data_IF_478854032767
#
_entry.id   IF_478854032767
#
_cell.length_a   1.000
_cell.length_b   1.000
_cell.length_c   1.000
_cell.angle_alpha   90.00
_cell.angle_beta   90.00
_cell.angle_gamma   90.00
#
_symmetry.space_group_name_H-M   'P 1'
#
loop_
_entity.id
_entity.type
_entity.pdbx_description
1 polymer ?
#
# COMPACT_ATOMS: atom_id res chain seq x y z
N UNK A 1 23.15 -1.71 -0.20
CA UNK A 1 22.30 -2.30 -0.23
C UNK A 1 21.04 -2.09 1.33
N UNK A 2 19.99 -1.63 0.93
CA UNK A 2 18.93 -1.31 1.50
C UNK A 2 17.41 -2.22 1.13
N UNK A 3 16.58 -2.86 2.14
CA UNK A 3 15.58 -3.39 2.44
C UNK A 3 14.64 -1.92 2.82
N UNK A 4 13.87 -1.81 2.05
CA UNK A 4 12.63 -0.34 2.03
C UNK A 4 11.88 -1.43 2.15
N UNK A 5 10.83 -1.32 3.64
CA UNK A 5 9.87 -1.45 3.53
C UNK A 5 8.42 -0.34 3.55
N UNK A 6 7.43 -0.10 2.71
CA UNK A 6 6.80 0.81 2.74
C UNK A 6 5.00 0.63 3.18
N UNK A 7 4.66 1.59 3.75
CA UNK A 7 3.07 0.92 4.40
C UNK A 7 2.26 2.11 4.58
N UNK A 8 0.66 1.85 5.23
CA UNK A 8 0.12 3.32 5.14
C UNK A 8 0.14 3.25 6.27
N UNK A 9 0.24 4.46 6.57
CA UNK A 9 0.14 5.46 8.34
C UNK A 9 -1.76 4.97 9.01
N UNK A 10 -2.55 5.51 8.21
CA UNK A 10 -3.83 5.61 8.50
C UNK A 10 -4.76 4.55 8.31
N UNK A 11 -5.87 4.69 7.06
CA UNK A 11 -7.10 3.68 7.18
C UNK A 11 -6.90 2.98 5.58
N UNK A 12 -5.69 3.16 4.92
CA UNK A 12 -5.42 3.18 3.03
C UNK A 12 -5.37 4.68 2.73
N UNK A 13 -5.28 4.14 1.67
CA UNK A 13 -5.73 5.34 0.60
C UNK A 13 -4.52 6.57 0.53
N UNK A 14 -3.38 6.57 1.24
CA UNK A 14 -2.75 7.42 1.55
C UNK A 14 -1.43 7.18 0.34
N UNK A 15 -1.74 6.85 -0.82
CA UNK A 15 -0.72 7.11 -1.88
C UNK A 15 0.60 6.38 -1.83
N UNK A 16 0.55 5.24 -1.50
CA UNK A 16 1.15 4.15 -1.19
C UNK A 16 1.86 3.78 -2.46
N UNK A 17 1.03 3.62 -3.72
CA UNK A 17 1.24 3.39 -4.40
C UNK A 17 2.12 4.31 -6.24
N UNK A 18 1.87 5.51 -5.35
CA UNK A 18 2.79 6.46 -6.36
C UNK A 18 4.10 6.52 -5.57
N UNK A 19 4.53 6.90 -4.12
CA UNK A 19 5.67 6.38 -3.49
C UNK A 19 6.29 5.25 -4.05
N UNK A 20 5.98 3.93 -4.14
CA UNK A 20 5.96 2.69 -4.34
C UNK A 20 6.55 3.09 -6.16
N UNK A 21 6.02 3.52 -7.04
CA UNK A 21 6.60 3.74 -8.11
C UNK A 21 7.68 4.75 -8.44
N UNK A 22 7.21 5.86 -7.22
CA UNK A 22 8.75 6.57 -7.40
C UNK A 22 9.94 6.03 -7.21
N UNK A 23 9.72 5.31 -5.66
CA UNK A 23 11.09 4.49 -5.39
C UNK A 23 11.39 3.65 -6.11
N UNK A 24 10.53 3.08 -6.91
CA UNK A 24 10.94 2.02 -7.81
C UNK A 24 11.94 2.23 -9.34
N UNK A 25 11.24 3.53 -9.68
CA UNK A 25 11.86 4.33 -10.47
C UNK A 25 13.89 4.64 -10.11
N UNK A 26 13.40 5.62 -8.79
CA UNK A 26 14.41 6.09 -8.46
C UNK A 26 15.92 5.76 -8.08
N UNK A 27 15.34 4.23 -7.14
CA UNK A 27 16.56 3.68 -6.76
C UNK A 27 16.93 2.35 -7.09
N UNK A 28 15.84 2.08 -8.23
CA UNK A 28 16.11 1.42 -9.34
C UNK A 28 16.18 -0.79 -8.53
N UNK A 29 15.67 -0.73 -7.54
CA UNK A 29 15.75 -1.93 -6.74
C UNK A 29 16.17 -3.13 -7.59
N UNK A 30 15.90 -4.01 -7.24
CA UNK A 30 16.42 -6.02 -8.09
C UNK A 30 15.14 -6.47 -8.08
N UNK A 31 14.28 -6.27 -6.66
CA UNK A 31 13.26 -6.87 -6.41
C UNK A 31 12.03 -5.78 -5.98
N UNK A 32 10.83 -5.83 -6.30
CA UNK A 32 9.83 -4.89 -5.72
C UNK A 32 8.71 -6.33 -5.10
N UNK A 33 8.31 -6.31 -3.65
CA UNK A 33 7.64 -7.57 -4.04
C UNK A 33 6.22 -6.93 -2.82
N UNK A 34 5.07 -7.34 -2.91
CA UNK A 34 3.92 -6.97 -2.81
C UNK A 34 3.40 -8.00 -1.47
N UNK A 35 3.35 -7.41 0.05
CA UNK A 35 2.59 -8.30 1.20
C UNK A 35 1.50 -7.58 1.26
N UNK A 36 0.76 -8.16 1.86
CA UNK A 36 -0.45 -7.55 3.17
C UNK A 36 -1.96 -8.79 2.62
N UNK A 37 -2.77 -8.14 2.13
CA UNK A 37 -4.32 -8.54 2.24
C UNK A 37 -4.32 -9.98 0.96
N UNK A 38 -4.51 -9.07 -0.12
CA UNK A 38 -4.61 -9.28 -1.24
C UNK A 38 -5.50 -8.45 -2.68
N UNK A 39 -6.76 -8.34 -3.07
CA UNK A 39 -6.98 -8.39 -4.29
C UNK A 39 -7.77 -6.72 -3.74
N UNK A 40 -8.37 -6.46 -2.58
CA UNK A 40 -9.22 -5.65 -1.71
C UNK A 40 -8.67 -4.24 -1.62
N UNK A 41 -7.25 -4.31 -1.86
CA UNK A 41 -6.46 -3.21 -2.14
C UNK A 41 -6.32 -3.04 -3.75
N UNK A 42 -6.35 -1.61 -3.83
CA UNK A 42 -6.22 -1.20 -5.36
C UNK A 42 -5.05 0.04 -5.52
N UNK A 43 -3.92 0.17 -5.88
CA UNK A 43 -3.20 1.46 -5.70
C UNK A 43 -3.71 1.56 -7.73
N UNK A 44 -3.74 3.51 -7.46
CA UNK A 44 -3.42 4.10 -8.75
C UNK A 44 -2.18 4.61 -8.95
N UNK A 45 -1.52 4.58 -10.10
CA UNK A 45 -0.16 5.11 -10.57
C UNK A 45 -0.38 6.08 -11.69
N UNK A 46 0.42 7.14 -11.79
CA UNK A 46 0.26 7.81 -12.62
C UNK A 46 1.41 8.38 -13.48
N UNK A 47 1.81 7.88 -14.72
CA UNK A 47 3.02 8.32 -14.94
C UNK A 47 2.76 9.00 -16.63
N UNK A 48 3.58 10.53 -16.68
CA UNK A 48 2.03 11.67 -17.65
C UNK A 48 1.09 11.49 -17.68
N UNK A 49 0.84 10.95 -19.37
CA UNK A 49 -0.74 10.67 -19.31
C UNK A 49 -1.30 9.02 -19.01
N UNK A 50 -0.68 8.18 -18.85
CA UNK A 50 -1.20 7.24 -18.20
C UNK A 50 -1.34 6.77 -16.99
N UNK A 51 -2.52 6.23 -17.25
CA UNK A 51 -3.04 5.77 -15.51
C UNK A 51 -3.31 4.48 -15.35
N UNK A 52 -2.47 4.11 -14.53
CA UNK A 52 -2.21 2.24 -14.38
C UNK A 52 -3.46 2.26 -12.81
N UNK A 53 -4.29 0.95 -13.23
CA UNK A 53 -4.94 1.03 -11.78
C UNK A 53 -4.53 -0.31 -11.62
N UNK A 54 -3.56 -1.16 -10.63
CA UNK A 54 -3.29 -2.53 -10.13
C UNK A 54 -4.03 -2.95 -8.81
N UNK A 55 -4.46 -4.14 -8.83
CA UNK A 55 -5.09 -5.04 -7.52
C UNK A 55 -3.79 -5.79 -7.16
N UNK A 56 -3.29 -6.74 -8.39
CA UNK A 56 -2.12 -7.78 -7.29
C UNK A 56 -0.91 -7.30 -7.70
N UNK A 57 -0.50 -7.08 -8.79
CA UNK A 57 1.09 -6.40 -9.25
C UNK A 57 1.61 -5.38 -8.15
N UNK A 58 2.45 -5.32 -7.60
CA UNK A 58 3.32 -4.34 -6.87
C UNK A 58 3.29 -3.12 -7.95
N UNK A 59 3.18 -1.86 -7.31
CA UNK A 59 2.90 -0.62 -7.98
C UNK A 59 4.16 -0.27 -8.53
N UNK A 60 5.67 -0.65 -8.10
CA UNK A 60 6.79 -0.69 -9.21
C UNK A 60 7.05 -1.13 -10.27
N UNK A 61 6.30 -1.94 -10.85
CA UNK A 61 6.20 -2.50 -12.12
C UNK A 61 6.61 -1.27 -13.10
N UNK A 62 6.75 -0.64 -12.99
CA UNK A 62 6.89 0.89 -13.87
C UNK A 62 8.77 0.42 -14.35
N UNK A 63 9.26 0.21 -13.01
CA UNK A 63 10.62 -0.07 -13.19
C UNK A 63 11.18 -1.69 -13.86
N UNK A 64 11.29 -0.98 -15.37
CA UNK A 64 11.81 -2.78 -16.21
C UNK A 64 12.58 -3.46 -15.78
N UNK A 65 13.44 -3.07 -15.22
CA UNK A 65 14.88 -3.64 -14.91
C UNK A 65 14.08 -4.70 -13.18
N UNK A 66 13.68 -4.12 -12.83
CA UNK A 66 12.85 -5.23 -11.47
C UNK A 66 12.56 -6.32 -12.14
N UNK A 67 12.65 -7.78 -11.09
CA UNK A 67 11.66 -8.93 -10.80
C UNK A 67 10.03 -7.75 -10.09
N UNK A 68 9.67 -8.44 -10.26
CA UNK A 68 8.24 -7.75 -9.41
C UNK A 68 7.50 -9.29 -9.18
N UNK A 69 6.98 -9.36 -7.80
CA UNK A 69 6.91 -10.38 -6.99
C UNK A 69 5.61 -9.97 -5.93
N UNK A 70 5.17 -11.09 -5.42
CA UNK A 70 3.76 -11.56 -4.47
C UNK A 70 4.32 -12.00 -3.60
N UNK A 71 4.42 -12.06 -2.24
CA UNK A 71 4.84 -12.74 -1.23
C UNK A 71 4.10 -13.64 -1.11
N UNK A 72 4.50 -14.70 0.23
CA UNK A 72 3.51 -15.96 0.27
C UNK A 72 2.29 -15.79 1.25
N UNK A 73 2.34 -14.49 2.07
CA UNK A 73 1.44 -14.32 2.82
C UNK A 73 0.21 -13.40 1.74
N UNK A 74 0.01 -13.30 0.95
CA UNK A 74 -0.80 -12.53 0.09
C UNK A 74 -1.71 -13.57 -0.55
N UNK A 75 -3.20 -13.35 -0.50
CA UNK A 75 -4.40 -14.30 -1.35
C UNK A 75 -4.54 -13.50 -2.55
N UNK A 76 -4.51 -14.30 -3.41
CA UNK A 76 -4.53 -13.68 -4.95
C UNK A 76 -5.71 -14.37 -5.70
N UNK A 77 -6.34 -13.52 -6.41
CA UNK A 77 -6.64 -13.66 -7.35
C UNK A 77 -5.98 -13.65 -8.66
N UNK A 78 -6.48 -15.50 -10.08
CA UNK A 78 -5.54 -15.21 -10.59
C UNK A 78 -6.01 -14.83 -11.93
N UNK A 79 -7.39 -14.59 -12.42
CA UNK A 79 -8.14 -14.02 -13.47
C UNK A 79 -7.52 -12.55 -12.94
N UNK A 80 -7.54 -11.89 -12.35
CA UNK A 80 -7.08 -10.23 -12.16
C UNK A 80 -5.50 -10.41 -12.38
N UNK A 81 -4.98 -11.32 -11.64
CA UNK A 81 -3.05 -11.37 -11.95
C UNK A 81 -2.47 -11.34 -13.34
N UNK A 82 -3.64 -12.47 -14.22
CA UNK A 82 -2.85 -12.70 -15.22
C UNK A 82 -3.77 -11.23 -15.99
N UNK A 83 -4.47 -10.95 -16.14
CA UNK A 83 -4.95 -9.87 -16.79
C UNK A 83 -4.11 -8.80 -16.59
N UNK A 84 -3.64 -8.34 -15.22
CA UNK A 84 -2.59 -7.41 -15.08
C UNK A 84 -1.65 -7.67 -15.75
N UNK A 85 -0.91 -8.95 -15.43
CA UNK A 85 0.26 -9.30 -16.50
C UNK A 85 0.30 -9.12 -18.19
N UNK A 86 -1.00 -9.13 -18.49
CA UNK A 86 -1.08 -9.06 -19.78
C UNK A 86 -1.30 -7.58 -20.52
N UNK A 87 -1.62 -6.89 -19.77
CA UNK A 87 -2.34 -5.51 -19.95
C UNK A 87 -1.02 -4.68 -19.62
N UNK A 88 0.16 -4.61 -18.73
CA UNK A 88 1.06 -4.10 -18.30
C UNK A 88 2.20 -4.69 -19.00
N UNK A 89 2.55 -5.73 -19.43
CA UNK A 89 3.53 -6.46 -20.67
C UNK A 89 4.50 -6.85 -19.46
N UNK A 90 4.17 -7.79 -18.18
CA UNK A 90 5.19 -7.72 -17.23
C UNK A 90 5.71 -9.20 -17.25
N UNK A 91 5.06 -10.06 -18.29
CA UNK A 91 4.95 -11.65 -18.14
C UNK A 91 6.55 -12.14 -17.61
N UNK A 92 7.78 -11.69 -18.34
CA UNK A 92 8.95 -12.42 -18.13
C UNK A 92 9.74 -12.14 -17.07
N UNK A 93 9.29 -11.28 -16.52
CA UNK A 93 9.37 -10.51 -14.97
C UNK A 93 8.85 -10.85 -13.45
N UNK A 94 7.46 -11.39 -13.63
CA UNK A 94 6.27 -11.14 -12.84
C UNK A 94 6.65 -13.03 -12.05
N UNK A 95 6.73 -12.58 -10.71
CA UNK A 95 6.46 -13.79 -9.94
C UNK A 95 5.69 -13.80 -9.10
N UNK A 96 4.96 -15.29 -8.06
CA UNK A 96 4.46 -15.39 -6.98
C UNK A 96 4.87 -16.06 -6.49
N UNK A 97 4.11 -16.50 -4.96
CA UNK A 97 5.13 -17.93 -3.93
C UNK A 97 4.21 -18.96 -4.38
N UNK A 98 4.59 -19.97 -4.12
CA UNK A 98 4.20 -21.13 -4.16
C UNK A 98 3.10 -21.35 -2.81
N UNK A 99 2.82 -20.75 -2.27
CA UNK A 99 2.38 -20.40 -0.93
C UNK A 99 0.85 -19.57 -0.95
N UNK A 100 1.02 -18.46 -2.18
CA UNK A 100 -0.23 -17.44 -2.27
C UNK A 100 -1.35 -18.36 -2.01
N UNK A 101 -2.53 -17.79 -1.17
CA UNK A 101 -3.69 -18.11 -1.36
C UNK A 101 -4.62 -17.88 -2.58
N UNK A 102 -5.19 -19.06 -2.98
CA UNK A 102 -6.00 -18.66 -3.87
C UNK A 102 -7.74 -18.18 -3.26
N UNK A 103 -7.97 -16.89 -3.87
CA UNK A 103 -9.36 -16.77 -3.93
C UNK A 103 -10.14 -17.37 -5.26
N UNK A 104 -11.46 -18.49 -4.66
CA UNK A 104 -12.19 -19.03 -5.74
C UNK A 104 -13.65 -18.46 -5.67
N UNK A 105 -14.36 -18.51 -6.44
CA UNK A 105 -15.96 -18.45 -6.60
C UNK A 105 -16.67 -18.11 -5.38
N UNK A 106 -16.21 -18.92 -4.47
CA UNK A 106 -16.48 -19.32 -3.48
C UNK A 106 -16.84 -18.51 -2.45
N UNK A 107 -15.30 -17.95 -2.39
CA UNK A 107 -15.07 -16.46 -1.74
C UNK A 107 -15.75 -15.37 -1.99
N UNK A 108 -16.02 -15.21 -3.18
CA UNK A 108 -16.49 -13.77 -3.61
C UNK A 108 -17.78 -14.05 -2.62
N UNK A 109 -18.36 -14.77 -3.53
CA UNK A 109 -20.48 -14.95 -2.87
C UNK A 109 -20.02 -14.79 -1.28
N UNK A 110 -19.18 -15.75 -0.53
CA UNK A 110 -19.40 -15.59 0.69
C UNK A 110 -19.06 -14.34 1.18
N UNK A 111 -18.23 -13.20 0.55
CA UNK A 111 -17.69 -11.65 0.85
C UNK A 111 -18.80 -11.08 0.23
N UNK A 112 -19.29 -10.86 -0.67
CA UNK A 112 -20.45 -10.07 -1.63
C UNK A 112 -22.08 -10.54 -0.97
N UNK A 113 -21.96 -11.74 -0.52
CA UNK A 113 -23.41 -11.97 -0.30
C UNK A 113 -23.41 -11.91 1.32
N UNK A 114 -22.82 -12.10 2.13
CA UNK A 114 -22.33 -12.51 3.19
C UNK A 114 -22.93 -10.78 3.72
N UNK A 115 -22.76 -11.00 5.94
CA UNK A 115 -22.94 -10.29 6.73
C UNK A 115 -22.15 -8.90 6.59
N UNK A 116 -20.50 -9.65 6.15
CA UNK A 116 -19.40 -9.05 6.40
C UNK A 116 -19.66 -7.66 5.07
N UNK A 117 -20.30 -7.56 4.20
CA UNK A 117 -20.63 -6.35 3.25
C UNK A 117 -21.71 -5.29 3.95
N UNK A 118 -22.50 -5.98 4.79
CA UNK A 118 -23.34 -5.32 5.63
C UNK A 118 -23.34 -4.62 6.83
N UNK A 119 -22.28 -5.35 7.65
CA UNK A 119 -21.33 -4.97 8.49
C UNK A 119 -19.96 -4.39 8.58
N UNK A 120 -19.47 -4.38 8.18
CA UNK A 120 -18.11 -3.82 8.09
C UNK A 120 -17.70 -3.18 6.41
N UNK A 121 -18.75 -3.19 6.02
CA UNK A 121 -18.18 -2.63 4.62
C UNK A 121 -17.30 -2.93 3.71
N UNK A 122 -17.39 -4.80 3.67
CA UNK A 122 -16.05 -5.56 2.72
C UNK A 122 -16.47 -4.87 1.19
N UNK A 123 -15.27 -4.71 0.66
CA UNK A 123 -15.17 -4.64 -0.84
C UNK A 123 -15.60 -5.82 -1.65
N UNK A 124 -15.76 -7.03 -1.20
CA UNK A 124 -16.22 -8.19 -2.42
C UNK A 124 -15.54 -9.29 -2.75
N UNK A 125 -14.49 -8.65 -2.33
CA UNK A 125 -13.19 -9.13 -2.92
C UNK A 125 -12.92 -10.90 -2.98
N UNK A 126 -13.76 -11.59 -1.85
CA UNK A 126 -13.12 -12.58 -1.22
C UNK A 126 -11.75 -12.66 -0.79
N UNK A 127 -11.32 -11.56 -0.68
CA UNK A 127 -10.26 -11.51 0.75
C UNK A 127 -10.40 -12.32 1.84
N UNK A 128 -11.13 -11.88 2.76
CA UNK A 128 -11.22 -11.99 3.85
C UNK A 128 -11.91 -13.22 4.25
N UNK A 129 -13.33 -14.29 3.33
CA UNK A 129 -13.25 -15.74 3.02
C UNK A 129 -12.15 -16.80 2.87
N UNK A 130 -11.14 -15.90 1.98
CA UNK A 130 -9.67 -16.79 1.21
C UNK A 130 -9.15 -16.93 2.72
N UNK A 131 -8.94 -16.02 3.94
CA UNK A 131 -7.75 -15.65 5.02
C UNK A 131 -8.20 -16.16 5.85
N UNK A 132 -9.62 -16.20 6.19
CA UNK A 132 -10.44 -17.75 7.21
C UNK A 132 -9.76 -19.44 6.54
N UNK A 133 -10.26 -19.37 5.83
CA UNK A 133 -10.25 -20.98 5.20
C UNK A 133 -8.49 -21.11 5.30
N UNK A 134 -7.79 -19.87 4.53
CA UNK A 134 -6.25 -20.27 5.01
C UNK A 134 -5.81 -20.45 6.44
N UNK A 135 -6.55 -19.83 7.75
CA UNK A 135 -6.45 -20.17 9.18
C UNK A 135 -6.99 -20.95 9.68
N UNK A 136 -7.77 -21.74 8.56
CA UNK A 136 -8.74 -23.29 8.74
C UNK A 136 -7.81 -24.11 8.43
N UNK A 137 -6.39 -23.99 7.25
CA UNK A 137 -5.67 -25.04 6.51
C UNK A 137 -6.53 -25.58 5.06
N UNK A 138 -7.47 -24.80 4.69
CA UNK A 138 -8.88 -25.68 3.71
C UNK A 138 -8.34 -24.93 2.60
N UNK A 139 -7.43 -23.69 2.56
CA UNK A 139 -7.32 -23.11 1.15
C UNK A 139 -6.35 -23.62 0.16
N UNK A 140 -7.08 -23.70 -0.91
CA UNK A 140 -6.05 -23.76 -2.21
C UNK A 140 -4.99 -23.36 -2.15
N UNK A 141 -3.47 -23.80 -2.75
CA UNK A 141 -2.44 -22.51 -2.98
C UNK A 141 -2.13 -22.79 -4.21
N UNK A 142 -0.94 -21.27 -4.47
CA UNK A 142 -0.63 -21.19 -5.40
C UNK A 142 0.00 -22.12 -6.75
N UNK A 143 0.78 -23.60 -5.94
CA UNK A 143 1.18 -24.88 -6.12
C UNK A 143 0.19 -25.44 -6.88
N UNK A 144 -0.88 -25.61 -6.40
CA UNK A 144 -1.68 -26.31 -7.07
C UNK A 144 -2.40 -25.80 -7.64
N UNK A 145 -2.54 -25.32 -8.65
CA UNK A 145 -3.05 -24.27 -10.04
C UNK A 145 -1.63 -24.38 -11.21
N UNK A 146 -2.33 -25.55 -11.88
CA UNK A 146 -1.16 -25.60 -12.93
C UNK A 146 -1.03 -24.28 -13.98
N UNK A 147 -2.03 -24.23 -14.22
CA UNK A 147 -1.77 -22.78 -14.83
C UNK A 147 -1.44 -21.39 -14.70
N UNK A 148 -0.60 -21.64 -13.44
CA UNK A 148 0.06 -20.42 -12.19
C UNK A 148 1.75 -21.04 -12.51
N UNK A 149 1.96 -22.66 -12.93
CA UNK A 149 3.47 -23.09 -12.63
C UNK A 149 4.56 -22.05 -13.03
N UNK A 150 4.46 -21.56 -14.09
CA UNK A 150 5.63 -20.83 -14.68
C UNK A 150 6.19 -19.70 -13.53
N UNK A 151 4.98 -18.95 -13.36
CA UNK A 151 4.89 -17.78 -11.76
C UNK A 151 5.59 -18.08 -11.08
N UNK A 152 5.81 -19.69 -10.39
CA UNK A 152 6.22 -19.52 -9.09
C UNK A 152 7.45 -19.88 -8.56
N UNK A 153 7.78 -19.03 -7.46
CA UNK A 153 9.46 -19.29 -7.18
C UNK A 153 8.85 -19.09 -5.93
N UNK A 154 10.77 -19.68 -5.02
CA UNK A 154 10.24 -19.36 -3.29
C UNK A 154 10.82 -17.94 -3.60
N UNK A 155 9.48 -16.88 -3.35
CA UNK A 155 9.70 -15.71 -2.89
C UNK A 155 11.01 -15.53 -1.30
N UNK A 156 10.89 -15.93 -0.72
CA UNK A 156 11.27 -15.33 0.47
C UNK A 156 13.04 -15.73 0.10
N UNK A 157 12.94 -16.95 -0.06
CA UNK A 157 14.27 -17.62 -0.80
C UNK A 157 14.98 -16.02 -2.11
N UNK A 158 14.25 -15.95 -2.95
CA UNK A 158 14.78 -14.67 -3.75
C UNK A 158 15.33 -13.30 -3.15
N UNK A 159 14.10 -12.97 -2.44
CA UNK A 159 14.67 -11.52 -1.77
C UNK A 159 15.77 -11.83 -0.96
N UNK A 160 15.61 -12.58 0.61
CA UNK A 160 16.75 -12.58 0.99
C UNK A 160 18.48 -13.02 0.45
N UNK A 161 18.48 -13.85 -1.15
CA UNK A 161 19.32 -13.94 -2.24
C UNK A 161 19.91 -12.19 -2.37
N UNK A 162 18.90 -12.01 -2.96
CA UNK A 162 19.63 -10.52 -3.33
C UNK A 162 19.75 -9.38 -2.34
N UNK A 163 19.34 -9.64 -1.15
CA UNK A 163 19.68 -9.19 0.06
C UNK A 163 20.85 -9.52 0.11
N UNK A 164 21.40 -10.57 0.13
CA UNK A 164 23.21 -11.15 0.32
C UNK A 164 24.05 -10.93 -0.39
N UNK A 165 23.63 -10.35 -1.58
CA UNK A 165 24.22 -10.38 -3.01
C UNK A 165 24.44 -8.31 -3.23
N UNK A 166 23.93 -8.12 -1.82
CA UNK A 166 23.91 -6.30 -2.07
C UNK A 166 23.29 -5.49 -2.94
N UNK A 167 21.96 -6.10 -3.38
CA UNK A 167 21.18 -5.62 -4.36
C UNK A 167 20.18 -5.58 -3.34
N UNK A 168 19.24 -3.82 -3.59
CA UNK A 168 17.84 -3.41 -3.07
C UNK A 168 16.89 -3.97 -3.58
N UNK A 169 16.03 -4.16 -1.84
CA UNK A 169 14.42 -5.18 -2.40
C UNK A 169 13.54 -3.57 -1.75
N UNK A 170 12.53 -3.56 -2.51
CA UNK A 170 11.74 -2.56 -2.21
C UNK A 170 10.02 -3.63 -1.96
N UNK A 171 9.47 -3.33 -0.46
CA UNK A 171 8.47 -3.99 -0.17
C UNK A 171 7.61 -3.48 -0.15
N UNK A 172 5.88 -3.57 -0.72
CA UNK A 172 4.66 -2.79 -0.61
C UNK A 172 4.00 -3.72 0.34
N UNK A 173 3.11 -2.18 1.02
CA UNK A 173 2.62 -3.12 1.97
C UNK A 173 1.35 -2.93 1.35
N UNK A 174 -0.01 -3.03 1.88
CA UNK A 174 -1.00 -2.74 1.42
C UNK A 174 -2.03 -2.02 2.62
N UNK A 175 -3.46 -1.50 2.28
CA UNK A 175 -4.48 -0.72 3.12
C UNK A 175 -2.99 0.19 4.12
N UNK A 176 -3.67 0.76 5.26
CA UNK A 176 -2.86 1.44 6.10
C UNK A 176 -3.32 0.68 7.81
N UNK A 177 -2.86 1.30 8.40
CA UNK A 177 -2.16 0.65 10.10
C UNK A 177 -2.75 0.46 10.83
N UNK A 178 -4.50 1.11 10.42
CA UNK A 178 -5.68 1.15 11.49
C UNK A 178 -6.89 0.28 10.97
N UNK A 179 -6.03 -0.36 9.64
CA UNK A 179 -6.88 -1.21 9.16
C UNK A 179 -6.36 -2.78 9.43
N UNK A 180 -5.20 -2.41 9.85
CA UNK A 180 -4.71 -4.08 10.60
C UNK A 180 -6.06 -4.99 11.39
N UNK A 181 -5.92 -6.42 11.38
CA UNK A 181 -6.56 -6.96 11.92
C UNK A 181 -6.59 -6.80 13.48
N UNK A 182 -5.00 -6.64 14.08
CA UNK A 182 -4.98 -6.71 15.39
C UNK A 182 -4.53 -5.50 16.20
N UNK A 183 -3.90 -4.17 15.06
CA UNK A 183 -4.03 -2.93 15.83
C UNK A 183 -5.11 -2.02 15.29
N UNK A 184 -5.63 -2.18 14.28
CA UNK A 184 -6.94 -1.73 13.70
C UNK A 184 -8.53 -1.54 14.89
N UNK A 185 -9.14 -1.02 14.04
CA UNK A 185 -10.70 -0.38 14.56
C UNK A 185 -11.84 -1.68 14.12
N UNK A 186 -11.04 -2.43 15.13
CA UNK A 186 -11.96 -3.77 14.77
C UNK A 186 -13.36 -3.60 15.37
N UNK A 187 -14.40 -4.50 14.24
CA UNK A 187 -14.43 -4.94 13.69
C UNK A 187 -14.27 -4.75 11.78
N UNK A 188 -13.58 -3.33 11.93
CA UNK A 188 -14.05 -2.10 10.54
C UNK A 188 -11.86 -1.97 10.12
N UNK A 189 -12.00 -3.72 9.75
CA UNK A 189 -10.33 -4.02 9.47
C UNK A 189 -10.14 -4.93 8.28
N UNK A 190 -9.28 -5.11 7.98
CA UNK A 190 -9.13 -6.21 6.65
C UNK A 190 -9.18 -7.14 7.62
N UNK A 191 -8.64 -8.23 6.74
CA UNK A 191 -8.12 -10.06 7.61
C UNK A 191 -7.04 -10.24 7.75
N UNK A 192 -6.11 -9.46 7.98
CA UNK A 192 -4.50 -9.53 8.16
C UNK A 192 -3.92 -8.27 9.29
N UNK A 193 -2.85 -8.53 9.48
CA UNK A 193 -1.86 -8.06 10.15
C UNK A 193 -1.43 -6.92 8.90
N UNK A 194 -1.21 -5.56 8.80
CA UNK A 194 -1.21 -4.99 7.72
C UNK A 194 -0.04 -3.54 8.21
N UNK A 195 0.48 -3.82 9.39
CA UNK A 195 1.97 -3.32 10.00
C UNK A 195 3.12 -3.44 9.66
N UNK A 196 4.05 -2.90 9.24
CA UNK A 196 5.30 -2.98 8.76
C UNK A 196 6.08 -4.46 8.98
N UNK A 197 5.58 -4.93 10.40
CA UNK A 197 5.53 -6.50 10.87
C UNK A 197 5.46 -7.75 10.04
N UNK A 198 3.56 -7.29 9.77
CA UNK A 198 3.01 -8.34 9.07
C UNK A 198 3.31 -8.30 7.84
N UNK A 199 3.75 -7.14 7.42
CA UNK A 199 4.20 -7.14 5.73
C UNK A 199 5.14 -7.78 5.48
N UNK A 200 6.42 -7.77 6.32
CA UNK A 200 7.70 -8.76 6.92
C UNK A 200 7.64 -10.28 6.65
N UNK A 201 6.67 -10.20 7.27
CA UNK A 201 5.98 -11.88 7.44
C UNK A 201 5.48 -12.16 6.20
N UNK A 202 4.91 -11.30 5.58
CA UNK A 202 3.77 -12.09 4.31
C UNK A 202 5.09 -12.60 3.30
N UNK A 203 6.35 -11.78 3.05
CA UNK A 203 7.32 -11.79 2.26
C UNK A 203 8.44 -12.85 2.24
N UNK A 204 8.43 -13.06 3.71
CA UNK A 204 9.35 -13.99 4.20
C UNK A 204 10.59 -12.85 4.40
N UNK A 205 10.48 -11.65 5.13
CA UNK A 205 11.67 -10.79 5.07
C UNK A 205 12.15 -11.04 7.24
N UNK A 206 13.23 -11.45 7.28
CA UNK A 206 13.56 -11.31 8.81
C UNK A 206 13.55 -10.03 9.30
N UNK A 207 13.55 -9.75 10.60
CA UNK A 207 13.07 -8.74 10.95
C UNK A 207 14.39 -7.27 11.28
N UNK A 208 14.94 -8.43 11.62
CA UNK A 208 16.84 -8.07 11.35
C UNK A 208 17.41 -7.69 9.80
N UNK A 209 16.66 -7.97 8.91
CA UNK A 209 16.84 -7.49 7.38
C UNK A 209 16.13 -6.45 7.31
N UNK A 210 15.71 -5.72 7.77
CA UNK A 210 14.97 -4.59 7.56
C UNK A 210 15.62 -2.68 7.84
N UNK A 211 16.24 -2.23 6.42
CA UNK A 211 17.38 -1.42 7.02
C UNK A 211 16.03 0.02 7.11
N UNK A 212 14.91 0.29 6.43
CA UNK A 212 14.07 1.17 6.50
C UNK A 212 12.62 0.71 6.07
N UNK A 213 12.02 2.00 6.76
CA UNK A 213 10.42 1.41 7.16
C UNK A 213 9.71 3.03 6.82
N UNK A 214 9.22 2.99 6.03
CA UNK A 214 8.47 4.40 5.40
C UNK A 214 6.97 4.37 5.68
N UNK A 215 6.98 5.15 6.38
CA UNK A 215 5.02 5.39 6.91
C UNK A 215 4.84 6.27 5.79
N UNK A 216 3.48 5.81 5.23
CA UNK A 216 2.60 6.65 4.29
C UNK A 216 1.77 7.72 4.70
N UNK A 217 1.69 8.61 5.15
CA UNK A 217 0.50 9.74 5.27
C UNK A 217 -0.04 10.33 4.32
N UNK A 218 -1.17 10.92 4.37
CA UNK A 218 -2.13 11.64 3.39
C UNK A 218 -2.31 13.15 4.40
N UNK A 219 -2.11 14.25 3.99
CA UNK A 219 -1.80 15.50 4.59
C UNK A 219 -3.23 16.11 5.09
N UNK A 220 -4.09 15.15 5.03
CA UNK A 220 -5.16 14.95 5.63
C UNK A 220 -5.87 13.14 6.04
N UNK A 221 -6.48 13.13 6.79
CA UNK A 221 -7.32 11.58 6.93
C UNK A 221 -8.26 10.95 5.85
N UNK A 222 -8.37 10.59 5.32
CA UNK A 222 -8.92 10.06 4.38
C UNK A 222 -9.99 8.22 4.89
N UNK A 223 -11.07 8.09 5.09
CA UNK A 223 -11.18 6.43 5.35
C UNK A 223 -12.90 6.40 4.63
N UNK A 224 -12.85 5.06 3.91
CA UNK A 224 -13.70 4.26 2.94
C UNK A 224 -14.94 3.33 3.78
N UNK A 225 -16.02 3.88 4.02
CA UNK A 225 -16.66 2.95 4.15
C UNK A 225 -17.15 3.00 5.82
N UNK A 226 -17.73 1.73 6.85
CA UNK A 226 -18.19 2.10 7.86
C UNK A 226 -16.95 2.07 8.88
N UNK A 227 -17.03 2.29 10.25
CA UNK A 227 -16.62 2.65 11.44
C UNK A 227 -15.79 3.87 11.80
N UNK A 228 -15.16 4.07 12.95
CA UNK A 228 -15.07 5.65 13.77
C UNK A 228 -14.18 6.28 12.71
N UNK A 229 -14.35 7.64 12.79
CA UNK A 229 -13.28 8.33 12.38
C UNK A 229 -13.51 9.74 13.18
N UNK A 230 -12.55 10.03 14.15
CA UNK A 230 -12.77 11.06 15.16
C UNK A 230 -12.18 12.99 13.95
N UNK A 231 -13.32 13.90 14.61
CA UNK A 231 -13.39 14.72 13.73
C UNK A 231 -13.56 14.81 12.37
N UNK A 232 -14.39 13.75 12.13
CA UNK A 232 -15.25 13.66 11.00
C UNK A 232 -15.87 14.96 10.16
N UNK A 233 -15.23 15.63 8.86
CA UNK A 233 -16.20 16.62 8.13
C UNK A 233 -17.24 16.11 7.61
N UNK A 234 -18.07 17.16 7.51
CA UNK A 234 -19.00 16.88 7.14
C UNK A 234 -18.78 16.64 5.26
N UNK A 235 -19.67 16.28 4.75
CA UNK A 235 -19.53 16.22 3.11
C UNK A 235 -19.16 17.77 2.19
N UNK A 236 -20.44 18.56 2.87
CA UNK A 236 -20.05 20.05 1.89
C UNK A 236 -18.54 20.68 2.31
N UNK A 237 -18.07 20.14 3.82
CA UNK A 237 -16.68 21.10 4.49
C UNK A 237 -15.84 20.07 3.30
N UNK A 238 -15.87 18.61 3.25
CA UNK A 238 -14.73 18.16 2.72
C UNK A 238 -14.80 18.87 1.26
N UNK A 239 -15.50 18.77 0.89
CA UNK A 239 -15.77 19.51 -0.90
C UNK A 239 -15.38 20.64 -0.87
N UNK A 240 -15.82 21.17 0.15
CA UNK A 240 -15.18 22.94 0.03
C UNK A 240 -13.60 22.65 0.09
N UNK A 241 -13.22 22.05 1.13
CA UNK A 241 -11.47 21.73 0.99
C UNK A 241 -10.80 20.93 -0.04
N UNK A 242 -11.82 20.78 -0.84
CA UNK A 242 -11.38 19.52 -2.60
C UNK A 242 -11.19 18.10 -1.65
N UNK A 243 -11.32 17.50 -0.82
CA UNK A 243 -10.84 16.51 -0.03
C UNK A 243 -12.10 15.57 -0.26
N UNK A 244 -13.16 15.70 -1.42
CA UNK A 244 -13.53 14.70 -1.75
C UNK A 244 -13.23 13.80 -2.87
N UNK A 245 -13.31 12.56 -2.21
CA UNK A 245 -12.33 11.43 -2.99
C UNK A 245 -13.24 10.12 -2.91
N UNK A 246 -13.07 9.28 -4.05
CA UNK A 246 -13.49 7.73 -4.29
C UNK A 246 -12.88 6.50 -4.41
N UNK A 247 -12.90 5.54 -3.57
CA UNK A 247 -12.08 4.32 -3.40
C UNK A 247 -12.05 3.67 -5.14
N UNK A 248 -10.38 3.51 -5.23
CA UNK A 248 -10.38 3.16 -6.58
C UNK A 248 -10.93 1.77 -6.92
N UNK A 249 -11.12 0.82 -6.00
CA UNK A 249 -11.45 -0.38 -5.69
C UNK A 249 -13.36 -0.58 -6.30
N UNK A 250 -13.83 0.26 -4.67
CA UNK A 250 -15.37 0.02 -4.66
C UNK A 250 -16.13 1.73 -5.39
N UNK A 251 -15.50 2.64 -5.64
CA UNK A 251 -16.03 3.86 -5.74
C UNK A 251 -16.68 4.64 -5.19
N UNK A 252 -16.90 3.58 -3.91
CA UNK A 252 -17.67 4.85 -2.83
C UNK A 252 -16.79 5.96 -2.16
N UNK A 253 -17.36 7.05 -2.20
CA UNK A 253 -16.86 8.44 -1.66
C UNK A 253 -16.16 7.75 0.41
N UNK A 254 -14.94 8.51 -0.29
CA UNK A 254 -14.64 8.31 1.38
C UNK A 254 -14.99 9.82 2.29
N UNK A 255 -14.71 9.50 2.99
CA UNK A 255 -14.84 10.25 4.95
C UNK A 255 -13.76 10.88 4.81
N UNK A 256 -13.74 12.06 5.35
CA UNK A 256 -12.46 12.93 5.60
C UNK A 256 -12.51 13.39 6.81
N UNK A 257 -11.07 13.40 7.39
CA UNK A 257 -10.84 14.56 8.67
C UNK A 257 -9.28 15.25 8.63
N UNK A 258 -9.14 16.39 9.46
CA UNK A 258 -7.77 17.12 9.74
C UNK A 258 -6.88 16.00 9.42
N UNK A 259 -5.42 16.55 9.58
CA UNK A 259 -4.19 15.35 9.75
C UNK A 259 -4.34 14.93 11.34
N UNK A 260 -4.10 14.04 12.12
CA UNK A 260 -4.33 13.15 12.99
C UNK A 260 -3.24 12.67 13.48
N UNK A 261 -2.52 13.42 14.57
CA UNK A 261 -1.08 13.74 15.22
C UNK A 261 -1.35 12.18 16.12
N UNK A 262 -2.22 11.58 16.68
CA UNK A 262 -2.74 10.72 17.54
C UNK A 262 -2.00 9.57 17.10
N UNK A 263 -3.27 9.40 16.01
CA UNK A 263 -2.92 8.18 14.89
C UNK A 263 -1.95 8.04 14.40
N UNK A 264 -1.01 9.11 14.38
CA UNK A 264 0.25 9.37 13.26
C UNK A 264 1.34 8.74 14.12
N UNK A 265 1.53 9.04 15.93
CA UNK A 265 2.23 8.66 16.35
C UNK A 265 2.12 7.28 16.79
N UNK A 266 1.25 7.29 16.95
CA UNK A 266 0.43 5.33 16.88
C UNK A 266 1.07 4.77 16.13
N UNK A 267 1.39 5.18 14.67
CA UNK A 267 0.93 4.70 13.56
C UNK A 267 2.93 4.15 13.30
N UNK A 268 3.70 5.78 13.58
CA UNK A 268 5.10 5.37 13.56
C UNK A 268 5.26 4.47 14.81
N UNK A 269 4.70 4.18 15.69
CA UNK A 269 5.37 3.23 16.76
C UNK A 269 5.29 1.85 16.31
N UNK A 270 3.83 1.58 15.69
CA UNK A 270 3.58 0.01 15.83
C UNK A 270 4.44 -0.29 14.74
N UNK A 271 4.71 0.61 13.52
CA UNK A 271 5.48 0.13 12.35
C UNK A 271 6.89 0.30 12.59
N UNK A 272 7.45 1.02 14.01
CA UNK A 272 8.88 1.34 13.95
C UNK A 272 9.71 1.93 12.66
N UNK A 273 8.69 3.30 12.04
CA UNK A 273 9.13 4.48 11.03
C UNK A 273 10.40 4.64 11.54
N UNK A 274 11.59 4.61 10.20
CA UNK A 274 12.89 5.48 10.12
C UNK A 274 11.97 6.62 9.44
N UNK A 275 11.54 6.91 8.45
CA UNK A 275 10.70 7.87 7.77
C UNK A 275 9.94 8.53 7.20
N UNK A 276 9.48 8.95 7.24
CA UNK A 276 7.66 9.62 6.64
C UNK A 276 7.84 9.93 5.32
N UNK A 277 6.87 9.44 4.41
CA UNK A 277 6.42 10.10 3.04
C UNK A 277 4.99 10.95 3.56
N UNK A 278 5.04 12.00 2.86
CA UNK A 278 3.40 12.75 3.09
C UNK A 278 2.94 12.94 1.48
N UNK A 279 2.09 12.41 1.31
CA UNK A 279 1.28 12.63 0.00
C UNK A 279 -0.17 13.98 0.00
N UNK A 280 -0.45 14.04 -1.21
CA UNK A 280 -1.91 15.03 -1.19
C UNK A 280 -1.13 16.43 -0.81
N UNK A 281 0.30 17.16 -1.12
CA UNK A 281 0.33 18.36 -0.09
C UNK A 281 -0.05 19.63 -0.93
N UNK A 282 0.05 19.00 -2.28
CA UNK A 282 -0.83 19.84 -3.10
C UNK A 282 -2.30 20.12 -3.31
N UNK A 283 -2.64 19.78 -2.13
CA UNK A 283 -4.51 19.32 -2.05
C UNK A 283 -4.41 20.21 -0.92
N UNK A 284 -3.51 20.72 0.25
CA UNK A 284 -3.50 21.48 1.14
C UNK A 284 -3.20 22.85 0.58
N UNK A 285 -2.22 22.73 0.19
CA UNK A 285 -1.12 24.10 -0.50
C UNK A 285 -1.10 23.76 -1.65
N UNK A 286 -2.03 24.39 -2.64
CA UNK A 286 -2.44 24.17 -4.02
C UNK A 286 -1.15 24.72 -4.99
N UNK A 287 -0.09 25.75 -4.26
CA UNK A 287 1.17 26.56 -4.94
C UNK A 287 2.40 25.71 -4.74
N UNK A 288 2.16 24.83 -4.19
CA UNK A 288 2.92 23.23 -4.10
C UNK A 288 2.62 22.64 -5.03
N UNK A 289 1.75 22.53 -5.56
CA UNK A 289 1.39 21.43 -7.32
C UNK A 289 2.47 21.58 -8.46
N UNK A 290 2.86 20.16 -8.13
CA UNK A 290 3.91 19.55 -8.99
C UNK A 290 5.39 20.18 -8.73
N UNK A 291 5.40 20.91 -7.94
CA UNK A 291 7.14 21.46 -7.09
C UNK A 291 7.62 20.18 -6.82
N UNK A 292 8.75 20.09 -7.64
CA UNK A 292 10.37 19.27 -7.26
C UNK A 292 11.79 19.19 -6.14
N UNK A 293 11.41 20.54 -5.75
CA UNK A 293 12.40 21.19 -4.46
C UNK A 293 11.46 21.60 -3.65
N UNK A 294 12.39 21.62 -2.43
CA UNK A 294 11.48 21.70 -1.22
C UNK A 294 11.77 23.21 -0.87
N UNK A 295 12.88 23.93 -1.71
CA UNK A 295 13.19 25.29 -1.43
C UNK A 295 12.25 26.34 -2.03
N UNK A 296 11.03 25.37 -2.83
CA UNK A 296 10.55 26.22 -3.34
C UNK A 296 8.64 26.00 -3.13
N UNK A 297 8.68 25.16 -2.50
CA UNK A 297 7.53 25.45 -1.79
C UNK A 297 6.84 26.60 -0.82
N UNK A 298 5.88 27.07 -0.42
CA UNK A 298 5.28 27.99 0.60
C UNK A 298 5.74 27.56 1.73
N UNK A 299 5.79 29.00 2.69
CA UNK A 299 6.05 28.76 3.76
C UNK A 299 5.16 27.97 4.80
N UNK A 300 4.03 27.83 4.53
CA UNK A 300 2.83 27.53 5.79
C UNK A 300 3.18 25.95 5.03
N UNK A 301 3.41 25.49 3.63
CA UNK A 301 3.89 24.28 3.70
C UNK A 301 5.03 23.83 4.33
N UNK A 302 6.53 24.44 4.13
CA UNK A 302 7.01 23.78 4.88
C UNK A 302 6.99 24.09 6.89
N UNK A 303 5.79 24.55 6.81
CA UNK A 303 5.69 25.11 8.90
C UNK A 303 4.95 23.66 8.87
N UNK A 304 3.81 22.92 7.72
CA UNK A 304 3.38 22.13 8.13
C UNK A 304 4.04 20.85 8.02
N UNK A 305 5.06 20.86 7.34
CA UNK A 305 5.92 19.59 7.13
C UNK A 305 6.97 19.89 8.42
N UNK A 306 7.75 21.07 8.99
CA UNK A 306 8.11 21.00 9.69
C UNK A 306 7.58 20.53 10.96
N UNK A 307 6.46 21.10 11.50
CA UNK A 307 5.13 20.57 12.71
C UNK A 307 5.29 18.71 12.74
N UNK A 308 4.90 18.23 11.52
CA UNK A 308 4.66 17.25 11.44
C UNK A 308 6.14 16.09 12.01
N UNK A 309 7.34 16.91 11.40
CA UNK A 309 8.58 16.21 11.86
C UNK A 309 8.76 16.24 13.15
N UNK A 310 8.81 17.60 14.00
CA UNK A 310 8.81 17.97 15.89
C UNK A 310 7.43 16.85 16.42
N UNK A 311 6.31 16.79 15.73
CA UNK A 311 5.32 16.11 16.41
C UNK A 311 5.78 14.75 16.34
N UNK A 312 6.08 14.05 15.28
CA UNK A 312 6.42 12.65 15.16
C UNK A 312 7.76 12.04 15.58
N UNK A 313 9.25 13.32 15.78
CA UNK A 313 10.24 12.87 16.06
C UNK A 313 10.40 11.93 14.64
N UNK A 314 10.47 11.86 13.50
CA UNK A 314 10.52 11.30 12.36
C UNK A 314 10.69 12.12 11.04
N UNK A 315 12.01 11.90 10.59
CA UNK A 315 11.75 12.81 9.43
C UNK A 315 10.83 12.30 8.51
N UNK A 316 10.09 13.43 7.48
CA UNK A 316 9.87 13.77 6.79
C UNK A 316 10.55 13.44 5.17
N UNK A 317 11.10 12.84 4.35
CA UNK A 317 11.40 12.35 3.27
C UNK A 317 11.09 12.56 2.10
N UNK A 318 9.94 12.11 2.02
CA UNK A 318 9.60 11.68 0.36
C UNK A 318 8.23 12.91 0.82
N UNK A 319 7.76 13.58 -0.61
CA UNK A 319 6.27 14.55 -0.01
C UNK A 319 6.33 14.73 -1.56
N UNK A 320 4.55 13.76 -1.54
CA UNK A 320 3.91 13.77 -2.79
C UNK A 320 3.42 15.39 -3.15
N UNK A 321 3.39 16.26 -4.41
CA UNK A 321 2.81 17.43 -4.70
C UNK A 321 2.15 17.36 -5.78
N UNK A 322 1.43 16.22 -6.10
CA UNK A 322 0.62 15.96 -6.86
C UNK A 322 0.56 14.62 -7.44
N UNK A 323 -0.39 14.47 -8.75
CA UNK A 323 -0.71 12.82 -8.92
C UNK A 323 -0.01 12.10 -9.56
N UNK A 324 1.18 12.94 -10.21
CA UNK A 324 1.94 12.02 -11.42
C UNK A 324 3.10 11.31 -10.51
N UNK A 325 4.04 10.18 -10.73
CA UNK A 325 5.01 9.53 -10.34
C UNK A 325 6.23 10.30 -9.59
N UNK A 326 6.28 11.35 -10.85
CA UNK A 326 7.43 12.34 -10.59
C UNK A 326 7.29 13.47 -10.61
N UNK A 327 6.18 14.33 -9.92
CA UNK A 327 5.53 15.00 -8.50
C UNK A 327 5.87 14.86 -7.48
N UNK A 328 7.18 14.78 -6.62
CA UNK A 328 7.64 14.56 -5.74
C UNK A 328 9.16 15.19 -5.73
N UNK A 329 8.99 16.01 -4.18
CA UNK A 329 10.37 16.33 -3.34
C UNK A 329 10.87 15.31 -2.73
N UNK A 330 12.51 14.96 -3.25
CA UNK A 330 12.87 13.87 -1.94
C UNK A 330 13.87 14.74 -1.62
N UNK A 331 13.64 14.34 -0.71
CA UNK A 331 14.77 14.62 1.10
C UNK A 331 15.15 14.04 1.32
N UNK A 332 15.70 12.54 0.90
CA UNK A 332 16.43 11.78 1.24
C UNK A 332 18.01 12.01 0.94
N UNK A 333 19.15 12.12 1.59
CA UNK A 333 20.40 12.58 1.31
C UNK A 333 21.51 11.12 0.93
#
# INVERSE_FOLDING_TARGET
MTSTVVVGGFFGDEGKGKIISYLAIKDNPKIIVRGGAGPNAGHTIRDGDKIYKVRMLPSGFLNKNAKVMIGPGVVINPDILKKEIQDFNVSGRTFIDKQCGIIEETHLTRDSKGELKEKIGSTGSGTGPANADRAMRVLKLAKDIDSLSSLIVDVPQEINSALAANENVLVEGTQGTFLSLWHGTYPFVTSKDVTASGICADVGLGPTKVDEVIVVFKSYVTRVGTGPLENELSLDEAEKKGWSEFGTVTGRQRRAADFDFNLARRAIMLNGATQISITKLDVLFPDCAGETSFDNISKDAKAFIKNIEDELNTPVTIIGTGPDTNDVIDRRS
#
